data_IF_065369781266
#
_entry.id   IF_065369781266
#
_cell.length_a   1.000
_cell.length_b   1.000
_cell.length_c   1.000
_cell.angle_alpha   90.00
_cell.angle_beta   90.00
_cell.angle_gamma   90.00
#
_symmetry.space_group_name_H-M   'P 1'
#
loop_
_entity.id
_entity.type
_entity.pdbx_description
1 polymer ?
#
# COMPACT_ATOMS: atom_id res chain seq x y z
N UNK A 1 -31.04 2.21 17.56
CA UNK A 1 -29.54 2.21 17.44
C UNK A 1 -29.25 0.92 18.64
N UNK A 2 -29.42 1.18 20.19
CA UNK A 2 -28.88 0.19 20.84
C UNK A 2 -29.51 -1.36 20.55
N UNK A 3 -30.83 -1.83 19.82
CA UNK A 3 -30.98 -3.10 19.50
C UNK A 3 -30.15 -3.53 18.03
N UNK A 4 -29.65 -2.84 17.66
CA UNK A 4 -28.43 -3.32 16.58
C UNK A 4 -26.87 -3.65 16.78
N UNK A 5 -26.44 -2.72 18.00
CA UNK A 5 -25.65 -2.88 18.54
C UNK A 5 -25.12 -4.50 19.77
N UNK A 6 -26.60 -4.59 19.92
CA UNK A 6 -27.09 -5.76 21.20
C UNK A 6 -26.65 -6.92 19.69
N UNK A 7 -27.57 -7.26 18.68
CA UNK A 7 -27.30 -7.92 18.00
C UNK A 7 -26.16 -8.15 17.66
N UNK A 8 -25.43 -7.25 17.33
CA UNK A 8 -24.01 -7.66 16.69
C UNK A 8 -22.92 -8.06 17.47
N UNK A 9 -22.82 -8.06 18.92
CA UNK A 9 -22.69 -8.51 19.98
C UNK A 9 -23.41 -9.87 20.16
N UNK A 10 -24.37 -10.31 20.37
CA UNK A 10 -24.68 -11.21 20.32
C UNK A 10 -24.46 -12.25 19.38
N UNK A 11 -24.39 -11.38 17.74
CA UNK A 11 -23.87 -12.34 16.40
C UNK A 11 -22.30 -12.91 16.64
N UNK A 12 -21.58 -11.92 17.46
CA UNK A 12 -20.09 -12.08 17.83
C UNK A 12 -19.80 -13.30 18.61
N UNK A 13 -20.90 -13.64 19.70
CA UNK A 13 -20.73 -14.67 20.70
C UNK A 13 -21.28 -15.96 20.63
N UNK A 14 -22.03 -15.86 19.99
CA UNK A 14 -22.65 -17.26 19.30
C UNK A 14 -22.00 -17.98 18.40
N UNK A 15 -21.10 -17.65 17.28
CA UNK A 15 -20.61 -18.53 16.53
C UNK A 15 -19.45 -18.89 17.44
N UNK A 16 -19.32 -19.98 17.72
CA UNK A 16 -18.66 -21.15 18.06
C UNK A 16 -18.37 -21.83 16.47
N UNK A 17 -17.50 -21.02 15.75
CA UNK A 17 -16.82 -21.77 14.76
C UNK A 17 -16.18 -23.12 14.93
N UNK A 18 -16.63 -24.18 14.12
CA UNK A 18 -16.32 -25.48 14.49
C UNK A 18 -14.70 -25.63 14.15
N UNK A 19 -13.92 -26.13 14.61
CA UNK A 19 -12.65 -26.49 14.72
C UNK A 19 -12.25 -26.72 13.22
N UNK A 20 -12.83 -27.28 12.28
CA UNK A 20 -12.80 -27.42 11.20
C UNK A 20 -13.07 -26.33 9.85
N UNK A 21 -14.14 -25.74 10.57
CA UNK A 21 -14.44 -24.37 9.72
C UNK A 21 -13.05 -23.57 9.74
N UNK A 22 -12.29 -23.77 10.92
CA UNK A 22 -11.24 -22.55 11.46
C UNK A 22 -10.07 -22.86 11.02
N UNK A 23 -9.82 -24.34 10.85
CA UNK A 23 -8.83 -24.72 9.96
C UNK A 23 -8.84 -24.43 8.40
N UNK A 24 -9.92 -24.81 7.77
CA UNK A 24 -9.90 -24.42 6.79
C UNK A 24 -10.53 -23.04 6.38
N UNK A 25 -10.13 -21.65 7.34
CA UNK A 25 -10.15 -20.52 7.28
C UNK A 25 -9.05 -20.11 7.40
N UNK A 26 -8.11 -20.69 8.20
CA UNK A 26 -6.59 -20.62 8.15
C UNK A 26 -5.77 -20.86 7.31
N UNK A 27 -6.12 -22.53 6.32
CA UNK A 27 -5.27 -22.96 4.89
C UNK A 27 -5.77 -21.46 4.10
N UNK A 28 -6.80 -21.24 3.77
CA UNK A 28 -7.40 -20.01 3.10
C UNK A 28 -6.58 -19.10 3.03
N UNK A 29 -6.74 -18.27 4.45
CA UNK A 29 -5.52 -17.18 4.56
C UNK A 29 -4.41 -17.29 4.55
N UNK A 30 -3.60 -18.43 4.36
CA UNK A 30 -2.11 -18.94 4.21
C UNK A 30 -2.20 -18.84 2.55
N UNK A 31 -3.02 -19.20 2.17
CA UNK A 31 -2.93 -19.10 0.29
C UNK A 31 -2.90 -17.64 -0.49
N UNK A 32 -3.87 -16.90 0.16
CA UNK A 32 -4.44 -15.88 -0.02
C UNK A 32 -2.48 -14.80 0.03
N UNK A 33 -2.50 -15.17 1.68
CA UNK A 33 -1.07 -14.35 1.72
C UNK A 33 0.66 -15.06 1.42
N UNK A 34 0.12 -15.86 0.64
CA UNK A 34 1.08 -16.20 -0.50
C UNK A 34 0.67 -15.66 -1.83
N UNK A 35 -0.38 -15.48 -2.45
CA UNK A 35 -0.53 -15.02 -3.21
C UNK A 35 -0.34 -13.77 -3.17
N UNK A 36 -0.54 -12.37 -2.26
CA UNK A 36 -0.41 -11.16 -1.79
C UNK A 36 1.32 -11.52 -1.54
N UNK A 37 2.14 -12.27 -1.57
CA UNK A 37 3.77 -12.24 -1.49
C UNK A 37 3.89 -12.04 -2.68
N UNK A 38 3.62 -13.01 -3.66
CA UNK A 38 3.64 -13.02 -5.08
C UNK A 38 3.85 -11.99 -5.94
N UNK A 39 2.97 -11.15 -6.11
CA UNK A 39 3.09 -9.60 -6.50
C UNK A 39 3.86 -9.33 -5.86
N UNK A 40 4.47 -9.18 -5.31
CA UNK A 40 5.38 -8.18 -4.14
C UNK A 40 7.03 -8.26 -4.58
N UNK A 41 6.86 -9.76 -5.22
CA UNK A 41 8.52 -10.79 -5.63
C UNK A 41 9.69 -9.69 -6.18
N UNK A 42 8.84 -8.33 -7.07
CA UNK A 42 9.92 -7.43 -7.85
C UNK A 42 9.58 -6.04 -7.41
N UNK A 43 8.89 -5.79 -6.22
CA UNK A 43 8.50 -4.31 -5.61
C UNK A 43 9.91 -3.82 -5.30
N UNK A 44 10.84 -4.09 -4.79
CA UNK A 44 11.88 -3.96 -3.94
C UNK A 44 12.89 -2.98 -5.48
N UNK A 45 12.73 -3.32 -6.92
CA UNK A 45 13.14 -2.61 -7.77
C UNK A 45 12.60 -1.14 -7.50
N UNK A 46 11.44 -1.38 -7.26
CA UNK A 46 10.75 0.07 -7.61
C UNK A 46 11.02 0.84 -6.52
N UNK A 47 11.15 0.64 -5.52
CA UNK A 47 11.42 0.84 -4.45
C UNK A 47 12.87 1.40 -3.74
N UNK A 48 13.43 0.82 -4.47
CA UNK A 48 15.11 1.52 -4.96
C UNK A 48 15.62 2.48 -6.01
N UNK A 49 14.54 2.61 -6.73
CA UNK A 49 14.38 3.23 -7.30
C UNK A 49 13.83 4.52 -7.29
N UNK A 50 12.70 4.32 -6.74
CA UNK A 50 12.17 5.94 -5.85
C UNK A 50 12.98 6.25 -5.20
N UNK A 51 13.76 5.69 -4.48
CA UNK A 51 14.90 6.21 -3.90
C UNK A 51 16.10 7.21 -3.96
N UNK A 52 16.25 6.08 -5.21
CA UNK A 52 17.11 6.80 -6.36
C UNK A 52 17.29 8.02 -6.58
N UNK A 53 15.98 7.88 -7.30
CA UNK A 53 15.78 8.85 -8.67
C UNK A 53 15.60 10.13 -7.75
N UNK A 54 14.94 10.29 -6.45
CA UNK A 54 14.65 10.98 -5.42
C UNK A 54 15.90 11.84 -5.29
N UNK A 55 16.75 10.58 -4.80
CA UNK A 55 17.97 11.16 -4.44
C UNK A 55 19.01 11.92 -5.14
N UNK A 56 19.01 11.74 -6.46
CA UNK A 56 20.07 12.28 -7.54
C UNK A 56 18.62 13.60 -8.00
N UNK A 57 18.20 13.45 -7.70
CA UNK A 57 16.59 15.16 -8.46
C UNK A 57 17.23 15.78 -7.65
N UNK A 58 17.68 16.13 -6.01
CA UNK A 58 18.10 16.93 -5.52
C UNK A 58 19.46 17.74 -5.61
N UNK A 59 19.83 18.76 -6.49
CA UNK A 59 20.98 19.31 -6.98
C UNK A 59 21.68 19.83 -5.44
N UNK A 60 21.12 20.49 -4.98
CA UNK A 60 21.63 21.46 -3.76
C UNK A 60 21.69 20.50 -2.30
N UNK A 61 21.54 19.47 -2.11
CA UNK A 61 20.91 18.51 -0.55
C UNK A 61 20.27 18.31 -0.52
N UNK A 62 19.55 17.48 0.29
CA UNK A 62 18.33 16.94 0.78
C UNK A 62 17.88 17.42 1.74
N UNK A 63 16.85 18.06 1.68
CA UNK A 63 15.80 18.71 3.03
C UNK A 63 15.09 16.91 3.42
N UNK A 64 15.31 17.49 4.95
CA UNK A 64 15.13 16.43 5.98
C UNK A 64 14.23 15.41 5.60
N UNK A 65 12.84 16.10 5.07
CA UNK A 65 11.43 15.44 4.50
C UNK A 65 11.84 14.34 3.31
N UNK A 66 12.55 15.17 2.82
CA UNK A 66 13.13 14.16 1.72
C UNK A 66 14.06 13.00 2.01
N UNK A 67 15.12 13.23 2.54
CA UNK A 67 15.81 12.53 3.45
C UNK A 67 15.31 11.25 3.84
N UNK A 68 13.78 11.79 4.71
CA UNK A 68 13.34 10.40 5.16
C UNK A 68 11.92 9.54 4.27
N UNK A 69 12.01 10.62 3.37
CA UNK A 69 11.14 9.78 2.09
C UNK A 69 12.33 8.88 1.73
N UNK A 70 13.45 9.05 1.03
CA UNK A 70 14.52 8.11 0.24
C UNK A 70 14.51 7.23 1.79
N UNK A 71 14.68 7.59 3.28
CA UNK A 71 15.49 6.29 4.06
C UNK A 71 13.48 5.20 3.78
N UNK A 72 12.46 6.02 3.87
CA UNK A 72 11.42 5.55 3.79
C UNK A 72 11.52 4.26 2.71
N UNK A 73 11.79 4.43 1.68
CA UNK A 73 11.90 4.07 0.48
C UNK A 73 13.08 2.63 0.00
N UNK A 74 13.92 3.24 1.09
CA UNK A 74 14.95 2.23 0.60
C UNK A 74 15.07 1.33 2.08
N UNK A 75 14.28 1.12 3.38
CA UNK A 75 13.71 0.26 4.49
C UNK A 75 12.91 -0.44 3.90
N UNK A 76 11.91 -0.12 2.89
CA UNK A 76 10.80 -0.79 1.85
C UNK A 76 11.27 -1.49 0.97
N UNK A 77 12.38 -1.19 0.13
CA UNK A 77 12.85 -1.69 -0.99
C UNK A 77 13.76 -3.44 0.01
N UNK A 78 14.63 -2.94 1.22
CA UNK A 78 14.97 -4.09 1.66
C UNK A 78 13.67 -4.69 2.47
N UNK A 79 12.93 -4.62 2.74
CA UNK A 79 11.45 -5.48 3.61
C UNK A 79 11.34 -6.04 2.45
N UNK A 80 10.89 -5.61 1.21
CA UNK A 80 10.75 -6.61 -0.21
C UNK A 80 11.57 -7.62 -0.57
N UNK A 81 12.71 -6.98 -0.82
CA UNK A 81 13.75 -7.93 -0.95
C UNK A 81 14.19 -9.29 -0.14
N UNK A 82 14.33 -9.26 1.03
CA UNK A 82 13.80 -9.67 1.84
C UNK A 82 13.21 -11.09 2.05
N UNK A 83 11.83 -10.28 2.17
CA UNK A 83 10.29 -11.37 1.45
C UNK A 83 10.54 -11.72 0.36
N UNK A 84 11.31 -11.58 -1.20
CA UNK A 84 11.64 -12.51 -2.04
C UNK A 84 12.46 -13.00 -1.84
N UNK A 85 13.50 -13.23 -1.15
CA UNK A 85 14.75 -14.30 -1.12
C UNK A 85 14.63 -14.95 -0.25
N UNK A 86 13.61 -15.19 0.72
CA UNK A 86 12.92 -16.10 1.88
C UNK A 86 11.42 -16.56 1.05
N UNK A 87 11.03 -16.02 -0.10
CA UNK A 87 9.71 -16.56 -1.05
C UNK A 87 9.88 -18.03 -1.21
N UNK A 88 11.41 -18.42 -2.11
CA UNK A 88 11.03 -20.27 -1.88
C UNK A 88 10.87 -20.82 -0.96
N UNK A 89 11.45 -20.58 0.03
CA UNK A 89 11.06 -21.76 1.30
C UNK A 89 9.70 -21.50 1.68
N UNK A 90 8.81 -20.56 1.63
CA UNK A 90 7.19 -20.67 2.02
C UNK A 90 6.27 -20.56 0.80
N UNK A 91 7.02 -21.43 -0.01
CA UNK A 91 6.20 -22.28 -1.04
C UNK A 91 6.53 -23.93 -0.72
N UNK A 92 7.17 -24.41 0.14
CA UNK A 92 7.45 -25.15 1.02
C UNK A 92 7.64 -26.48 -0.50
N UNK A 93 8.00 -26.16 -1.95
CA UNK A 93 8.45 -27.38 -2.65
C UNK A 93 9.73 -28.19 -2.65
N UNK A 94 9.54 -29.69 -2.65
CA UNK A 94 10.28 -30.55 -1.68
C UNK A 94 11.39 -30.44 -2.43
N UNK A 95 12.58 -30.82 -1.57
CA UNK A 95 14.05 -30.06 -2.02
C UNK A 95 14.34 -28.75 -2.36
N UNK A 96 13.63 -27.67 -2.22
CA UNK A 96 14.35 -26.74 -2.35
C UNK A 96 13.59 -25.73 -0.96
N UNK A 97 14.73 -25.92 -0.06
CA UNK A 97 15.07 -25.28 1.35
C UNK A 97 16.34 -24.22 1.32
N UNK A 98 16.01 -23.23 0.88
CA UNK A 98 17.70 -22.33 0.46
C UNK A 98 18.35 -21.88 2.09
N UNK A 99 17.49 -21.81 3.01
CA UNK A 99 17.46 -20.70 4.19
C UNK A 99 17.16 -21.90 5.45
N UNK A 100 15.48 -22.64 4.97
CA UNK A 100 15.50 -23.81 6.21
C UNK A 100 15.00 -22.75 7.42
N UNK A 101 13.61 -23.59 8.55
CA UNK A 101 13.06 -23.54 8.82
C UNK A 101 13.52 -22.48 9.88
N UNK A 102 14.22 -22.23 10.69
CA UNK A 102 15.31 -21.55 11.83
C UNK A 102 15.74 -20.00 10.65
N UNK A 103 16.42 -20.28 9.93
CA UNK A 103 16.59 -18.66 9.13
C UNK A 103 16.33 -18.10 8.53
N UNK A 104 15.26 -19.23 8.25
CA UNK A 104 13.19 -18.46 7.33
C UNK A 104 12.84 -17.51 8.52
N UNK A 105 12.63 -18.17 9.33
CA UNK A 105 11.78 -17.22 10.55
C UNK A 105 13.16 -15.94 10.95
N UNK A 106 13.58 -16.26 11.15
CA UNK A 106 14.74 -14.66 11.67
C UNK A 106 14.55 -13.96 9.98
N UNK A 107 14.97 -13.96 9.17
CA UNK A 107 15.16 -13.62 7.67
C UNK A 107 13.74 -12.43 8.03
N UNK A 108 12.62 -13.44 8.07
CA UNK A 108 11.13 -12.60 8.24
C UNK A 108 10.88 -12.11 8.72
N UNK A 109 11.37 -12.00 10.58
CA UNK A 109 11.35 -11.18 11.78
C UNK A 109 12.14 -9.84 11.21
N UNK A 110 13.32 -10.16 10.61
CA UNK A 110 14.72 -8.89 10.19
C UNK A 110 13.70 -8.16 9.06
N UNK A 111 13.29 -8.83 7.88
CA UNK A 111 11.92 -8.04 7.36
C UNK A 111 10.99 -7.06 7.83
N UNK A 112 10.28 -7.66 8.60
CA UNK A 112 9.28 -6.92 9.73
C UNK A 112 9.86 -5.72 10.37
N UNK A 113 11.15 -5.39 10.71
CA UNK A 113 11.63 -4.87 11.29
C UNK A 113 12.10 -3.15 10.49
N UNK A 114 12.58 -4.10 9.10
CA UNK A 114 12.80 -2.94 8.22
C UNK A 114 11.85 -2.08 7.68
N UNK A 115 10.32 -2.92 7.05
CA UNK A 115 8.59 -2.41 7.01
C UNK A 115 8.21 -1.39 8.23
N UNK A 116 8.80 -2.09 9.55
CA UNK A 116 8.55 -0.55 10.80
C UNK A 116 9.21 0.48 10.60
N UNK A 117 10.70 0.35 10.07
CA UNK A 117 11.19 1.31 10.17
C UNK A 117 10.70 2.20 8.87
N UNK A 118 10.78 1.61 7.90
CA UNK A 118 10.13 2.66 6.72
C UNK A 118 8.52 2.77 6.85
N UNK A 119 7.77 2.29 7.63
CA UNK A 119 6.27 3.11 8.20
C UNK A 119 6.51 4.53 9.07
N UNK A 120 8.15 4.50 10.07
CA UNK A 120 8.26 5.05 10.83
C UNK A 120 8.91 6.84 10.14
N UNK A 121 9.92 5.86 9.14
CA UNK A 121 10.14 7.46 8.13
C UNK A 121 9.15 7.70 7.46
N UNK A 122 8.17 7.40 6.78
CA UNK A 122 6.99 8.00 5.74
C UNK A 122 6.63 8.70 6.92
N UNK A 123 5.83 8.21 7.12
CA UNK A 123 4.82 9.07 8.74
C UNK A 123 5.25 10.09 9.27
N UNK A 124 7.19 10.28 9.43
CA UNK A 124 7.58 11.37 9.91
C UNK A 124 7.66 12.46 8.77
N UNK A 125 8.16 11.70 7.53
CA UNK A 125 8.36 12.41 6.76
C UNK A 125 7.24 13.44 5.99
N UNK A 126 5.93 12.48 5.63
CA UNK A 126 4.60 13.12 5.75
C UNK A 126 4.34 14.12 6.91
N UNK A 127 4.21 13.90 8.15
CA UNK A 127 3.88 14.86 8.89
C UNK A 127 4.89 16.40 8.47
N UNK A 128 5.88 16.47 8.68
CA UNK A 128 6.88 17.65 8.08
C UNK A 128 6.57 18.26 6.85
N UNK A 129 5.93 17.63 5.68
CA UNK A 129 5.31 18.19 4.43
C UNK A 129 4.37 18.94 4.21
N UNK A 130 3.26 18.52 5.14
CA UNK A 130 2.12 18.64 6.06
C UNK A 130 2.23 20.21 7.09
N UNK A 131 2.95 20.13 7.85
CA UNK A 131 3.89 21.44 8.44
C UNK A 131 4.32 22.09 7.66
N UNK A 132 4.69 22.44 6.67
CA UNK A 132 5.60 22.90 6.02
C UNK A 132 4.99 24.17 5.28
N UNK A 133 2.99 24.17 5.21
CA UNK A 133 2.48 24.87 4.92
C UNK A 133 2.49 24.61 3.18
N UNK A 134 3.61 24.69 2.56
CA UNK A 134 3.34 25.08 1.16
C UNK A 134 2.88 23.95 0.25
N UNK A 135 1.91 23.01 0.66
CA UNK A 135 1.46 22.27 -0.17
C UNK A 135 -0.27 22.58 -0.90
N UNK A 136 -0.15 22.15 -2.05
CA UNK A 136 -1.59 22.47 -2.57
C UNK A 136 -2.81 21.93 -1.54
N UNK A 137 -4.06 22.02 -1.52
CA UNK A 137 -4.75 21.47 -0.56
C UNK A 137 -5.41 20.01 -1.40
N UNK A 138 -5.38 20.03 -2.03
CA UNK A 138 -5.25 18.28 -2.83
C UNK A 138 -4.10 17.37 -2.33
N UNK A 139 -3.01 17.65 -2.69
CA UNK A 139 -1.58 16.94 -2.30
C UNK A 139 -1.49 17.16 -0.92
N UNK A 140 -2.43 17.81 0.31
CA UNK A 140 -1.95 18.05 1.68
C UNK A 140 -2.47 17.02 2.04
N UNK A 141 -4.41 16.73 1.57
CA UNK A 141 -4.83 15.19 1.84
C UNK A 141 -4.75 14.04 1.21
N UNK A 142 -3.73 14.16 0.30
CA UNK A 142 -3.03 12.77 -0.17
C UNK A 142 -1.55 12.49 0.07
N UNK A 143 -1.11 13.42 0.98
CA UNK A 143 0.00 13.13 2.12
C UNK A 143 -0.15 12.62 3.24
N UNK A 144 -1.43 13.68 3.86
CA UNK A 144 -2.07 13.27 5.24
C UNK A 144 -2.80 12.00 5.16
N UNK A 145 -3.50 11.69 4.19
CA UNK A 145 -4.35 10.18 4.29
C UNK A 145 -3.17 8.90 4.34
N UNK A 146 -2.09 8.89 3.34
CA UNK A 146 -1.05 8.17 3.35
C UNK A 146 0.09 8.47 4.40
N UNK A 147 0.01 9.46 5.38
CA UNK A 147 0.79 9.70 6.41
C UNK A 147 -0.15 8.44 7.62
N UNK A 148 -1.65 8.75 7.48
CA UNK A 148 -2.67 8.77 8.41
C UNK A 148 -2.33 6.91 8.24
N UNK A 149 -2.00 6.10 6.59
CA UNK A 149 -2.30 5.21 7.07
C UNK A 149 -1.03 4.31 7.02
N UNK A 150 0.48 5.03 6.98
CA UNK A 150 1.73 4.70 7.48
C UNK A 150 1.43 4.59 8.83
N UNK A 151 0.78 5.31 9.53
CA UNK A 151 0.95 5.22 11.22
C UNK A 151 -0.27 4.10 11.96
N UNK A 152 -1.68 3.75 10.70
CA UNK A 152 -2.27 2.49 10.97
C UNK A 152 -1.44 1.13 10.82
N UNK A 153 -0.42 1.10 9.86
CA UNK A 153 0.14 -0.09 9.76
C UNK A 153 1.17 -0.57 10.75
N UNK A 154 1.86 0.73 11.10
CA UNK A 154 3.09 0.43 12.26
C UNK A 154 2.38 -0.97 13.34
N UNK A 155 1.56 -0.71 14.03
CA UNK A 155 1.11 -1.64 14.78
C UNK A 155 1.21 -3.13 14.00
N UNK A 156 1.16 -3.73 12.85
CA UNK A 156 1.57 -4.92 11.95
C UNK A 156 2.42 -5.67 12.16
N UNK A 157 3.86 -4.83 12.00
CA UNK A 157 5.17 -5.08 12.21
C UNK A 157 5.50 -5.35 13.25
N UNK A 158 4.83 -4.55 14.19
CA UNK A 158 5.23 -4.07 15.24
C UNK A 158 4.52 -4.91 16.46
N UNK A 159 3.34 -6.03 16.56
CA UNK A 159 2.89 -7.28 16.87
C UNK A 159 3.91 -8.52 16.39
N UNK A 160 4.46 -8.54 14.96
CA UNK A 160 5.69 -9.45 14.92
C UNK A 160 6.76 -9.53 14.90
N UNK A 161 7.49 -8.24 15.44
CA UNK A 161 8.81 -8.06 16.22
C UNK A 161 8.48 -8.31 17.29
N UNK A 162 7.23 -8.35 18.18
CA UNK A 162 6.95 -8.15 19.58
C UNK A 162 7.29 -7.38 20.36
N UNK A 163 7.16 -6.00 19.57
CA UNK A 163 7.31 -4.85 20.16
C UNK A 163 6.17 -3.79 20.77
N UNK A 164 5.01 -4.61 20.23
CA UNK A 164 4.00 -3.96 20.68
C UNK A 164 2.78 -5.10 20.79
N UNK A 165 1.99 -4.88 21.85
CA UNK A 165 1.04 -6.06 22.63
C UNK A 165 -0.06 -5.51 22.13
N UNK A 166 -0.34 -6.04 20.62
CA UNK A 166 -2.12 -5.81 20.16
C UNK A 166 -2.58 -7.08 20.48
N UNK A 167 -3.51 -6.65 20.71
CA UNK A 167 -4.86 -8.17 20.55
C UNK A 167 -4.40 -8.25 18.49
N UNK A 168 -4.65 -9.98 18.60
CA UNK A 168 -5.07 -10.14 16.91
C UNK A 168 -6.08 -9.63 16.15
N UNK A 169 -7.55 -9.61 16.96
CA UNK A 169 -8.77 -8.52 17.07
C UNK A 169 -8.38 -7.23 15.88
N UNK A 170 -7.45 -6.32 16.86
CA UNK A 170 -6.95 -4.90 16.53
C UNK A 170 -6.41 -4.70 15.33
N UNK A 171 -5.27 -5.67 15.17
CA UNK A 171 -4.34 -5.93 14.35
C UNK A 171 -5.56 -6.20 12.61
N UNK A 172 -6.21 -7.05 12.70
CA UNK A 172 -7.13 -7.09 11.78
C UNK A 172 -8.49 -5.53 11.46
N UNK A 173 -8.68 -5.11 12.82
CA UNK A 173 -9.22 -3.41 12.63
C UNK A 173 -8.27 -2.79 11.47
N UNK A 174 -6.77 -2.80 11.91
CA UNK A 174 -5.94 -1.81 11.26
C UNK A 174 -5.80 -2.30 9.78
N UNK A 175 -5.78 -3.56 9.60
CA UNK A 175 -5.60 -4.08 8.39
C UNK A 175 -7.04 -3.79 7.11
N UNK A 176 -7.99 -3.75 7.80
CA UNK A 176 -9.23 -3.55 7.20
C UNK A 176 -9.39 -1.96 6.91
N UNK A 177 -8.65 -1.29 8.26
CA UNK A 177 -9.01 0.77 7.93
C UNK A 177 -7.61 1.13 6.79
N UNK A 178 -6.45 0.29 6.46
CA UNK A 178 -5.06 0.72 5.46
C UNK A 178 -6.04 0.31 4.53
N UNK A 179 -6.89 -0.85 4.29
CA UNK A 179 -7.27 -1.47 2.74
C UNK A 179 -8.33 -0.63 2.41
N UNK A 180 -9.05 -0.22 3.26
CA UNK A 180 -10.31 0.39 2.73
C UNK A 180 -9.90 2.38 2.03
N UNK A 181 -9.04 2.33 3.09
CA UNK A 181 -8.08 3.87 2.74
C UNK A 181 -7.17 3.85 1.55
N UNK A 182 -6.67 2.41 1.31
CA UNK A 182 -5.92 2.35 -0.21
C UNK A 182 -6.66 2.14 -1.61
N UNK A 183 -8.03 1.43 -1.16
CA UNK A 183 -8.88 1.20 -2.02
C UNK A 183 -9.33 2.49 -2.44
N UNK A 184 -9.77 3.51 -1.58
CA UNK A 184 -10.53 4.81 -2.17
C UNK A 184 -9.17 5.83 -2.89
N UNK A 185 -7.78 5.42 -2.48
CA UNK A 185 -7.07 6.05 -3.46
C UNK A 185 -6.92 5.32 -4.91
N UNK A 186 -7.18 4.35 -5.11
CA UNK A 186 -7.05 3.98 -6.33
C UNK A 186 -8.00 4.42 -6.93
N UNK A 187 -9.81 4.70 -6.26
CA UNK A 187 -10.72 4.89 -6.54
C UNK A 187 -10.75 6.37 -6.98
N UNK A 188 -10.11 7.07 -6.27
CA UNK A 188 -9.52 8.47 -6.84
C UNK A 188 -8.66 9.03 -7.57
N UNK A 189 -7.78 8.27 -7.94
CA UNK A 189 -6.11 7.58 -8.98
C UNK A 189 -7.08 7.47 -10.23
N UNK A 190 -8.79 6.40 -10.47
CA UNK A 190 -9.00 5.71 -11.76
C UNK A 190 -9.90 7.25 -12.05
N UNK A 191 -10.96 7.70 -10.79
CA UNK A 191 -11.73 8.92 -11.30
C UNK A 191 -11.38 9.31 -12.22
N UNK A 192 -9.89 10.22 -11.95
CA UNK A 192 -9.18 11.29 -12.38
C UNK A 192 -9.30 11.02 -13.84
N UNK A 193 -8.50 9.56 -13.82
CA UNK A 193 -7.91 9.33 -15.43
C UNK A 193 -8.95 9.51 -16.75
N UNK A 194 -10.44 9.08 -15.86
CA UNK A 194 -11.56 8.60 -16.77
C UNK A 194 -11.81 10.36 -17.32
N UNK A 195 -12.27 11.44 -16.11
CA UNK A 195 -11.98 12.95 -16.38
C UNK A 195 -11.41 13.49 -17.38
N UNK A 196 -9.77 13.10 -17.22
CA UNK A 196 -8.71 13.47 -18.32
C UNK A 196 -9.55 13.26 -19.76
N UNK A 197 -9.68 11.56 -20.01
CA UNK A 197 -10.07 11.14 -21.28
C UNK A 197 -11.63 11.64 -21.48
N UNK A 198 -12.47 12.23 -20.90
CA UNK A 198 -13.84 12.88 -20.92
C UNK A 198 -13.11 13.72 -21.62
N UNK A 199 -12.23 14.83 -21.42
CA UNK A 199 -12.20 16.37 -21.61
C UNK A 199 -10.94 15.81 -22.96
N UNK A 200 -10.26 14.74 -22.84
CA UNK A 200 -9.76 14.87 -24.61
C UNK A 200 -10.65 14.38 -25.40
N UNK A 201 -11.81 13.97 -25.28
CA UNK A 201 -13.10 13.69 -26.39
C UNK A 201 -13.60 14.88 -26.58
N UNK A 202 -13.92 15.74 -25.98
CA UNK A 202 -14.13 16.94 -25.56
C UNK A 202 -13.82 17.75 -27.06
N UNK A 203 -12.53 18.08 -27.12
CA UNK A 203 -11.86 18.60 -27.75
C UNK A 203 -11.03 17.50 -28.96
N UNK A 204 -11.46 16.62 -29.10
CA UNK A 204 -10.78 15.83 -30.26
C UNK A 204 -12.42 16.37 -31.01
N UNK A 205 -13.26 16.12 -30.63
CA UNK A 205 -14.75 16.35 -31.38
C UNK A 205 -15.39 17.85 -31.52
N UNK A 206 -14.22 18.63 -31.19
CA UNK A 206 -14.35 19.54 -31.95
C UNK A 206 -13.54 19.99 -33.32
N UNK A 207 -12.71 19.11 -33.96
CA UNK A 207 -11.89 19.65 -35.20
C UNK A 207 -12.46 19.02 -36.04
N UNK A 208 -13.63 18.24 -36.00
CA UNK A 208 -14.63 17.55 -36.90
C UNK A 208 -15.34 18.12 -37.54
N UNK A 209 -16.30 19.45 -37.53
CA UNK A 209 -17.14 19.93 -37.72
C UNK A 209 -17.28 21.61 -38.54
N UNK A 210 -16.16 21.45 -39.37
CA UNK A 210 -15.82 22.87 -39.68
C UNK A 210 -15.44 23.22 -40.77
N UNK A 211 -15.20 21.69 -41.10
CA UNK A 211 -14.71 21.77 -42.99
C UNK A 211 -15.76 20.78 -43.90
N UNK A 212 -16.83 20.75 -43.72
CA UNK A 212 -17.98 20.15 -44.54
C UNK A 212 -18.47 20.67 -45.25
N UNK A 213 -18.51 23.16 -44.61
CA UNK A 213 -19.60 23.44 -45.16
C UNK A 213 -19.13 24.31 -46.15
N UNK A 214 -18.00 24.35 -46.60
CA UNK A 214 -17.36 25.19 -47.33
C UNK A 214 -17.17 24.63 -48.81
N UNK A 215 -17.89 23.61 -49.49
CA UNK A 215 -17.21 23.12 -50.28
C UNK A 215 -18.63 23.43 -51.52
N UNK A 216 -19.58 23.29 -50.83
CA UNK A 216 -20.83 23.49 -51.66
C UNK A 216 -20.98 24.59 -52.28
N UNK A 217 -20.66 26.13 -51.68
CA UNK A 217 -20.69 27.41 -51.86
C UNK A 217 -19.92 27.87 -53.23
N UNK A 218 -18.93 26.85 -54.02
CA UNK A 218 -18.19 27.07 -54.95
C UNK A 218 -18.46 26.94 -56.14
N UNK A 219 -19.84 25.96 -56.61
CA UNK A 219 -20.16 25.44 -57.93
C UNK A 219 -22.21 26.32 -58.38
N UNK A 220 -21.73 27.72 -58.12
CA UNK A 220 -23.14 28.31 -58.53
C UNK A 220 -22.59 29.37 -59.30
#
# INVERSE_FOLDING_TARGET
>A
MARTLDQLIKFGTSASLDVSTLTTLSGLTSRLNLGRRFFRVFRFLDAFNSAYVLSTSSTGGLSLDSWLTVSAHSFNGMYFLLETLTFPDVLGVPGISIWGAEWGKMLRVESQRFWLFALVCGAAAGTLKVKGGGVEGRKRYRTLRKTVANVLDVPLPGAVVGWVPVSEGAVGVCMLLSTWLTAAEVWEACGEQVDEERLRMKKGGGKGQGTEGQVEENKA
#
